data_IF_912709197618
#
_entry.id   IF_912709197618
#
_cell.length_a   1.000
_cell.length_b   1.000
_cell.length_c   1.000
_cell.angle_alpha   90.00
_cell.angle_beta   90.00
_cell.angle_gamma   90.00
#
_symmetry.space_group_name_H-M   'P 1'
#
loop_
_entity.id
_entity.type
_entity.pdbx_description
1 polymer ?
#
# COMPACT_ATOMS: atom_id res chain seq x y z
N UNK A 1 -8.53 -14.89 18.92
CA UNK A 1 -7.78 -13.57 19.15
C UNK A 1 -6.94 -13.09 17.72
N UNK A 2 -7.16 -11.15 17.98
CA UNK A 2 -6.94 -10.93 16.99
C UNK A 2 -5.16 -10.41 16.90
N UNK A 3 -4.58 -11.42 16.21
CA UNK A 3 -3.08 -10.82 16.10
C UNK A 3 -2.45 -9.48 15.52
N UNK A 4 -2.61 -8.45 16.58
CA UNK A 4 -2.12 -6.88 16.24
C UNK A 4 -1.15 -6.88 15.43
N UNK A 5 -0.57 -6.71 14.28
CA UNK A 5 0.37 -7.09 13.04
C UNK A 5 1.14 -5.95 13.64
N UNK A 6 1.94 -5.50 13.53
CA UNK A 6 2.12 -4.05 13.06
C UNK A 6 3.17 -3.92 12.01
N UNK A 7 2.76 -3.10 11.08
CA UNK A 7 4.02 -3.14 9.83
C UNK A 7 3.89 -1.26 9.18
N UNK A 8 4.97 -1.16 8.46
CA UNK A 8 5.17 0.26 7.75
C UNK A 8 4.96 -0.16 5.89
N UNK A 9 3.94 1.12 5.64
CA UNK A 9 4.30 0.88 4.47
C UNK A 9 4.72 2.58 4.17
N UNK A 10 5.38 2.06 3.10
CA UNK A 10 6.31 3.33 1.92
C UNK A 10 5.89 3.67 0.84
N UNK A 11 4.87 4.41 0.43
CA UNK A 11 4.57 5.46 -0.58
C UNK A 11 5.47 5.84 -0.90
N UNK A 12 5.69 5.44 -2.79
CA UNK A 12 6.47 6.19 -4.05
C UNK A 12 5.75 6.56 -4.67
N UNK A 13 5.83 8.02 -4.96
CA UNK A 13 5.21 8.59 -6.29
C UNK A 13 5.73 8.24 -7.28
N UNK A 14 4.88 7.78 -8.29
CA UNK A 14 5.27 7.17 -9.45
C UNK A 14 5.36 8.22 -10.75
N UNK A 15 5.49 9.47 -10.71
CA UNK A 15 5.78 10.14 -11.33
C UNK A 15 7.20 10.79 -12.24
N UNK A 16 7.70 9.45 -11.08
CA UNK A 16 10.08 9.35 -11.35
C UNK A 16 9.76 8.42 -12.30
N UNK A 17 10.01 8.78 -13.68
CA UNK A 17 10.79 7.68 -14.61
C UNK A 17 11.89 7.11 -14.39
N UNK A 18 12.25 6.07 -14.09
CA UNK A 18 13.30 5.72 -13.10
C UNK A 18 14.01 5.05 -14.95
N UNK A 19 15.21 5.93 -14.62
CA UNK A 19 16.49 5.25 -15.36
C UNK A 19 17.77 5.54 -14.92
N UNK A 20 18.37 4.55 -15.16
CA UNK A 20 20.25 4.68 -14.35
C UNK A 20 20.72 3.60 -12.91
N UNK A 21 21.96 3.39 -13.04
CA UNK A 21 22.42 2.84 -11.59
C UNK A 21 22.51 3.58 -10.69
N UNK A 22 22.42 4.48 -10.17
CA UNK A 22 22.29 5.29 -9.69
C UNK A 22 20.56 5.48 -8.76
N UNK A 23 20.68 5.63 -7.17
CA UNK A 23 19.61 5.40 -6.01
C UNK A 23 19.58 7.26 -6.27
N UNK A 24 18.29 8.05 -6.74
CA UNK A 24 18.15 9.16 -6.69
C UNK A 24 18.08 9.69 -5.53
N UNK A 25 18.61 11.27 -4.79
CA UNK A 25 18.65 11.89 -3.69
C UNK A 25 17.45 12.24 -2.92
N UNK A 26 17.25 11.97 -1.79
CA UNK A 26 16.21 12.02 -0.51
C UNK A 26 15.29 12.89 -0.78
N UNK A 27 15.36 14.07 -1.52
CA UNK A 27 14.13 14.69 -1.13
C UNK A 27 13.15 14.63 -2.19
N UNK A 28 13.47 14.13 -3.21
CA UNK A 28 12.29 13.63 -4.15
C UNK A 28 11.49 12.65 -3.73
N UNK A 29 11.47 12.15 -2.95
CA UNK A 29 10.68 10.48 -2.39
C UNK A 29 10.06 11.38 -1.12
N UNK A 30 8.83 11.41 -1.27
CA UNK A 30 7.65 12.50 -0.04
C UNK A 30 7.41 10.49 0.61
N UNK A 31 8.52 10.33 1.45
CA UNK A 31 8.32 9.18 2.03
C UNK A 31 7.45 9.20 3.20
N UNK A 32 6.43 8.90 2.71
CA UNK A 32 4.49 8.94 3.84
C UNK A 32 4.93 7.72 4.24
N UNK A 33 5.61 7.57 5.72
CA UNK A 33 5.76 6.16 6.79
C UNK A 33 3.83 6.80 7.58
N UNK A 34 3.76 5.50 6.74
CA UNK A 34 2.42 4.93 7.14
C UNK A 34 2.45 4.02 8.01
N UNK A 35 1.51 3.82 9.02
CA UNK A 35 1.15 2.93 10.43
C UNK A 35 0.43 1.80 9.64
N UNK A 36 0.74 0.44 9.43
CA UNK A 36 -0.31 -0.84 8.92
C UNK A 36 -1.14 -0.95 10.23
N UNK A 37 -2.46 -1.41 10.00
CA UNK A 37 -3.11 -2.13 11.41
C UNK A 37 -3.65 -2.98 10.83
N UNK A 38 -4.40 -3.99 11.64
CA UNK A 38 -5.70 -4.66 11.72
C UNK A 38 -5.16 -5.81 10.57
N UNK A 39 -3.87 -5.93 10.14
CA UNK A 39 -3.33 -7.18 8.82
C UNK A 39 -3.91 -8.55 9.40
N UNK A 40 -4.22 -9.00 8.17
CA UNK A 40 -4.45 -9.92 7.86
C UNK A 40 -4.15 -10.78 6.58
N UNK A 41 -3.37 -11.92 6.53
CA UNK A 41 -2.57 -12.51 5.73
C UNK A 41 -2.52 -13.67 5.31
N UNK A 42 -3.59 -14.19 4.00
CA UNK A 42 -4.02 -15.58 3.71
C UNK A 42 -3.66 -16.05 2.51
N UNK A 43 -3.78 -17.25 1.80
CA UNK A 43 -3.04 -17.48 0.70
C UNK A 43 -3.93 -16.99 -0.50
N UNK A 44 -4.88 -16.98 0.01
CA UNK A 44 -5.65 -16.05 -1.11
C UNK A 44 -6.43 -14.31 -1.31
N UNK A 45 -6.14 -14.11 0.19
CA UNK A 45 -6.38 -12.84 0.69
C UNK A 45 -5.62 -11.93 1.61
N UNK A 46 -5.36 -10.50 1.18
CA UNK A 46 -4.42 -9.81 2.08
C UNK A 46 -5.61 -8.40 2.50
N UNK A 47 -5.79 -8.08 3.62
CA UNK A 47 -6.55 -7.21 4.29
C UNK A 47 -5.51 -6.54 5.42
N UNK A 48 -5.70 -5.24 5.39
CA UNK A 48 -5.08 -4.32 6.03
C UNK A 48 -5.81 -2.82 6.29
N UNK A 49 -5.45 -2.44 7.47
CA UNK A 49 -5.65 -0.45 7.36
C UNK A 49 -4.45 0.30 7.11
N UNK A 50 -4.72 0.54 6.36
CA UNK A 50 -3.41 2.28 6.46
C UNK A 50 -3.45 3.34 6.73
N UNK A 51 -2.50 4.00 7.68
CA UNK A 51 -2.95 5.19 8.46
C UNK A 51 -1.54 6.50 8.45
N UNK A 52 -2.31 7.01 7.90
CA UNK A 52 -2.00 8.44 6.94
C UNK A 52 -1.99 9.55 7.94
N UNK A 53 -0.83 10.00 8.36
CA UNK A 53 -0.71 11.13 9.14
C UNK A 53 -0.53 12.58 7.97
N UNK A 54 -1.70 13.28 7.67
CA UNK A 54 -1.34 14.31 6.69
C UNK A 54 -0.91 15.75 7.48
N UNK A 55 -1.39 15.74 8.71
CA UNK A 55 -1.45 17.18 9.69
C UNK A 55 -1.18 16.86 10.98
N UNK A 56 -0.89 17.40 12.13
CA UNK A 56 -0.82 17.16 13.46
C UNK A 56 -2.29 16.59 13.96
N UNK A 57 -3.49 16.98 13.29
CA UNK A 57 -4.53 16.48 13.68
C UNK A 57 -5.47 15.90 12.84
N UNK A 58 -5.05 15.45 11.55
CA UNK A 58 -5.56 14.84 10.70
C UNK A 58 -5.21 13.47 10.07
N UNK A 59 -5.69 12.87 10.11
CA UNK A 59 -5.42 10.87 9.82
C UNK A 59 -6.17 10.47 8.64
N UNK A 60 -6.11 10.32 8.01
CA UNK A 60 -6.20 9.78 6.37
C UNK A 60 -5.92 7.94 6.66
N UNK A 61 -7.40 7.03 6.94
CA UNK A 61 -6.91 5.63 7.29
C UNK A 61 -7.99 5.36 5.72
N UNK A 62 -7.01 4.20 5.03
CA UNK A 62 -7.49 3.32 3.90
C UNK A 62 -7.83 1.87 4.38
N UNK A 63 -8.78 1.67 3.98
CA UNK A 63 -8.80 0.33 4.39
C UNK A 63 -8.84 -0.54 3.11
N UNK A 64 -7.38 -1.41 2.73
CA UNK A 64 -7.06 -2.45 1.46
C UNK A 64 -7.58 -3.83 2.00
N UNK A 65 -7.98 -4.30 0.72
CA UNK A 65 -8.61 -5.65 0.49
C UNK A 65 -7.76 -6.09 -0.78
N UNK A 66 -7.32 -7.07 -0.64
CA UNK A 66 -6.38 -7.63 -2.03
C UNK A 66 -6.92 -9.22 -1.99
N UNK A 67 -7.43 -9.54 -3.23
CA UNK A 67 -7.61 -11.00 -3.58
C UNK A 67 -6.30 -11.27 -4.24
N UNK A 68 -5.79 -12.60 -4.27
CA UNK A 68 -4.85 -13.47 -4.99
C UNK A 68 -5.15 -13.64 -6.40
N UNK A 69 -4.62 -13.64 -7.53
CA UNK A 69 -4.86 -13.50 -8.83
C UNK A 69 -3.95 -15.32 -8.95
N UNK A 70 -4.90 -15.96 -10.29
CA UNK A 70 -4.74 -17.12 -10.41
C UNK A 70 -2.78 -16.98 -10.97
N UNK A 71 -2.10 -16.62 -11.15
CA UNK A 71 -0.82 -16.37 -11.63
C UNK A 71 -0.26 -16.00 -10.34
N UNK A 72 0.38 -17.14 -9.90
CA UNK A 72 1.86 -16.89 -8.98
C UNK A 72 1.50 -15.86 -7.60
N UNK A 73 2.25 -14.98 -7.52
CA UNK A 73 2.44 -13.84 -6.36
C UNK A 73 1.37 -12.76 -6.26
N UNK A 74 1.12 -12.78 -7.53
CA UNK A 74 -0.22 -11.43 -8.12
C UNK A 74 -1.42 -11.40 -7.07
N UNK A 75 -1.70 -10.43 -6.84
CA UNK A 75 -2.80 -9.62 -6.02
C UNK A 75 -3.44 -8.81 -6.37
N UNK A 76 -4.74 -8.04 -6.66
CA UNK A 76 -5.13 -7.15 -6.88
C UNK A 76 -6.42 -6.73 -5.88
N UNK A 77 -7.32 -5.48 -5.85
CA UNK A 77 -8.44 -5.25 -5.29
C UNK A 77 -8.07 -3.75 -4.95
N UNK A 78 -8.99 -2.78 -3.84
CA UNK A 78 -8.87 -1.95 -3.72
C UNK A 78 -8.75 -1.26 -2.26
N UNK A 79 -8.05 0.31 -2.24
CA UNK A 79 -7.83 1.07 -1.37
C UNK A 79 -9.69 1.89 -0.95
N UNK A 80 -10.07 1.81 0.38
CA UNK A 80 -10.93 3.36 0.36
C UNK A 80 -10.73 3.78 1.70
N UNK A 81 -11.14 4.77 1.30
CA UNK A 81 -10.59 6.05 2.27
C UNK A 81 -11.83 5.83 3.17
N UNK A 82 -11.70 5.46 4.69
CA UNK A 82 -12.65 5.16 5.55
C UNK A 82 -13.39 6.43 6.05
N UNK A 83 -12.62 7.56 5.75
CA UNK A 83 -13.78 8.88 5.76
C UNK A 83 -14.62 9.24 4.98
N UNK A 84 -14.21 8.80 3.84
CA UNK A 84 -14.70 8.99 2.39
C UNK A 84 -15.18 7.69 1.28
N UNK A 85 -15.91 6.87 1.89
CA UNK A 85 -16.15 5.89 1.02
C UNK A 85 -15.73 5.99 -0.53
N UNK A 86 -16.45 6.89 -1.02
CA UNK A 86 -16.62 7.06 -2.52
C UNK A 86 -14.83 7.43 -3.02
N UNK A 87 -14.21 7.32 -2.17
CA UNK A 87 -12.64 8.31 -2.95
C UNK A 87 -11.88 6.57 -2.75
N UNK A 88 -11.68 5.96 -3.57
CA UNK A 88 -11.22 4.46 -3.98
C UNK A 88 -10.10 4.74 -4.90
N UNK A 89 -9.15 3.77 -4.50
CA UNK A 89 -7.95 3.55 -5.59
C UNK A 89 -7.89 2.04 -5.92
N UNK A 90 -7.20 1.51 -6.84
CA UNK A 90 -7.43 0.34 -7.24
C UNK A 90 -5.94 0.12 -6.79
N UNK A 91 -5.52 -1.35 -6.49
CA UNK A 91 -4.55 -1.74 -6.34
C UNK A 91 -4.22 -3.34 -7.18
N UNK A 92 -3.18 -3.08 -7.36
CA UNK A 92 -2.28 -4.25 -8.47
C UNK A 92 -0.94 -4.29 -7.90
N UNK A 93 -0.29 -5.57 -7.18
CA UNK A 93 0.60 -5.65 -6.22
C UNK A 93 0.91 -7.13 -6.33
N UNK A 94 2.10 -7.76 -5.78
CA UNK A 94 2.74 -8.79 -5.83
C UNK A 94 2.97 -9.31 -4.25
N UNK A 95 3.12 -10.01 -3.62
CA UNK A 95 2.76 -10.63 -1.95
C UNK A 95 4.20 -11.84 -2.29
N UNK A 96 5.38 -11.13 -1.49
CA UNK A 96 6.55 -12.11 -1.63
C UNK A 96 5.93 -12.60 0.34
N UNK A 97 6.76 -13.55 0.94
CA UNK A 97 6.64 -14.62 2.37
C UNK A 97 8.46 -14.45 2.51
N UNK A 98 8.62 -14.43 3.59
CA UNK A 98 10.03 -14.82 3.95
C UNK A 98 9.98 -15.93 3.99
N UNK A 99 11.33 -16.46 4.21
CA UNK A 99 11.47 -17.68 4.48
C UNK A 99 11.02 -18.76 5.74
N UNK A 100 10.81 -18.15 6.90
CA UNK A 100 10.54 -17.83 8.04
C UNK A 100 8.79 -17.99 8.26
N UNK A 101 8.16 -17.45 7.42
CA UNK A 101 6.83 -16.95 7.24
C UNK A 101 6.14 -16.30 7.88
N UNK A 102 7.41 -15.53 8.85
CA UNK A 102 6.74 -13.89 9.88
C UNK A 102 6.30 -12.88 9.26
N UNK A 103 7.54 -13.03 8.35
CA UNK A 103 7.46 -11.48 7.78
C UNK A 103 6.49 -11.42 5.95
N UNK A 104 6.15 -10.19 5.50
CA UNK A 104 5.43 -10.32 4.47
C UNK A 104 6.04 -9.11 3.68
N UNK A 105 6.39 -8.80 2.60
CA UNK A 105 6.70 -7.88 1.46
C UNK A 105 5.41 -7.55 0.32
N UNK A 106 4.94 -6.61 0.51
CA UNK A 106 4.07 -6.28 -0.67
C UNK A 106 4.01 -5.37 -1.39
N UNK A 107 4.49 -5.52 -2.97
CA UNK A 107 5.24 -4.67 -3.71
C UNK A 107 4.12 -4.27 -5.04
N UNK A 108 3.35 -2.80 -5.08
CA UNK A 108 2.57 -2.98 -6.30
C UNK A 108 2.28 -1.48 -6.31
N UNK A 109 1.33 -1.14 -6.98
CA UNK A 109 1.01 0.15 -7.63
C UNK A 109 -0.69 0.51 -7.18
N UNK A 110 -0.51 1.61 -7.09
CA UNK A 110 -2.20 2.60 -6.07
C UNK A 110 -2.41 3.14 -7.10
N UNK A 111 -3.89 3.58 -7.62
CA UNK A 111 -4.26 4.07 -8.72
C UNK A 111 -5.48 4.83 -8.44
N UNK A 112 -5.45 6.45 -7.81
CA UNK A 112 -6.86 6.73 -7.40
C UNK A 112 -7.81 7.03 -8.31
N UNK A 113 -9.12 6.36 -7.57
CA UNK A 113 -10.34 6.79 -9.37
C UNK A 113 -10.72 8.30 -8.47
N UNK A 114 -10.15 9.20 -8.98
CA UNK A 114 -10.59 10.66 -9.00
C UNK A 114 -11.38 10.93 -9.85
N UNK A 115 -12.42 11.27 -10.27
CA UNK A 115 -14.07 11.93 -11.36
C UNK A 115 -13.26 13.21 -12.03
N UNK A 116 -11.37 14.33 -11.55
CA UNK A 116 -10.84 15.10 -12.62
C UNK A 116 -9.77 14.19 -12.23
N UNK A 117 -10.02 13.86 -14.48
CA UNK A 117 -8.65 13.20 -14.35
C UNK A 117 -7.12 14.17 -14.57
N UNK A 118 -7.44 15.51 -13.92
CA UNK A 118 -6.03 16.12 -13.64
C UNK A 118 -5.53 15.99 -12.58
N UNK A 119 -5.95 14.85 -11.73
CA UNK A 119 -5.62 15.41 -10.09
C UNK A 119 -5.98 13.77 -9.65
N UNK A 120 -5.42 12.77 -10.33
CA UNK A 120 -5.23 11.64 -10.08
C UNK A 120 -3.68 11.65 -9.51
N UNK A 121 -3.75 10.80 -8.69
CA UNK A 121 -2.72 10.14 -7.92
C UNK A 121 -2.80 8.57 -8.18
N UNK A 122 -1.28 8.57 -8.46
CA UNK A 122 -0.65 7.26 -9.05
C UNK A 122 0.68 7.29 -7.90
N UNK A 123 0.81 6.13 -7.54
CA UNK A 123 2.05 5.61 -6.54
C UNK A 123 2.24 4.28 -6.52
N UNK A 124 3.92 4.30 -7.02
CA UNK A 124 4.45 2.60 -6.26
C UNK A 124 4.37 2.62 -4.93
N UNK A 125 3.92 1.54 -4.22
CA UNK A 125 4.06 1.42 -2.84
C UNK A 125 4.65 -0.13 -2.41
N UNK A 126 5.78 0.01 -1.22
CA UNK A 126 6.54 -1.11 -0.54
C UNK A 126 5.65 -1.01 0.68
N UNK A 127 4.91 -2.29 1.01
CA UNK A 127 4.76 -2.35 2.45
C UNK A 127 5.11 -3.93 2.67
N UNK A 128 5.58 -3.73 4.29
CA UNK A 128 6.60 -4.57 5.14
C UNK A 128 5.35 -5.10 6.14
N UNK A 129 4.94 -6.43 6.03
CA UNK A 129 3.54 -6.38 7.42
C UNK A 129 4.37 -7.61 8.03
N UNK A 130 4.28 -7.74 9.90
CA UNK A 130 5.25 -8.68 10.54
C UNK A 130 4.10 -8.95 11.25
N UNK A 131 4.71 -10.17 11.72
CA UNK A 131 3.51 -11.31 12.44
C UNK A 131 4.31 -11.71 13.98
#
# INVERSE_FOLDING_TARGET
MTNQSSGEIYLIRSDFKFHGVDYPNSDEFKLIATKLQNCIVDENMVKFDMVQYVSDDEELCYSINLIRKDVGTLYSGEAKLKSFPDHIAEIKCQVYKNIEGKDYAIIGNWDEIEDDENNKGYYTFIARIRF
#
